data_IF_183042078542
#
_entry.id   IF_183042078542
#
_cell.length_a   1.000
_cell.length_b   1.000
_cell.length_c   1.000
_cell.angle_alpha   90.00
_cell.angle_beta   90.00
_cell.angle_gamma   90.00
#
_symmetry.space_group_name_H-M   'P 1'
#
loop_
_entity.id
_entity.type
_entity.pdbx_description
1 polymer ?
#
# COMPACT_ATOMS: atom_id res chain seq x y z
N UNK A 1 -26.26 -37.79 -50.68
CA UNK A 1 -25.35 -37.30 -50.03
C UNK A 1 -26.18 -36.65 -48.84
N UNK A 2 -25.93 -37.12 -47.71
CA UNK A 2 -26.56 -36.92 -46.09
C UNK A 2 -25.75 -35.30 -46.14
N UNK A 3 -26.47 -34.60 -45.86
CA UNK A 3 -25.33 -33.06 -45.53
C UNK A 3 -24.89 -33.27 -44.16
N UNK A 4 -24.17 -32.65 -44.09
CA UNK A 4 -23.40 -32.78 -42.46
C UNK A 4 -22.51 -31.64 -41.86
N UNK A 5 -23.22 -30.63 -42.55
CA UNK A 5 -23.01 -29.29 -41.64
C UNK A 5 -24.44 -28.72 -40.84
N UNK A 6 -23.92 -28.29 -39.37
CA UNK A 6 -24.24 -28.01 -38.96
C UNK A 6 -23.98 -26.44 -38.57
N UNK A 7 -24.97 -25.37 -39.22
CA UNK A 7 -24.85 -23.67 -39.13
C UNK A 7 -25.59 -23.67 -37.48
N UNK A 8 -24.32 -23.44 -36.43
CA UNK A 8 -24.56 -22.94 -35.29
C UNK A 8 -24.17 -21.49 -34.64
N UNK A 9 -25.20 -20.30 -34.59
CA UNK A 9 -24.60 -19.57 -34.30
C UNK A 9 -23.00 -19.38 -33.19
N UNK A 10 -21.96 -18.68 -33.64
CA UNK A 10 -21.17 -18.10 -31.83
C UNK A 10 -21.17 -16.95 -31.49
N UNK A 11 -20.73 -17.22 -30.40
CA UNK A 11 -20.04 -18.10 -29.31
C UNK A 11 -19.66 -19.08 -28.57
N UNK A 12 -19.69 -20.32 -29.40
CA UNK A 12 -20.40 -22.03 -28.40
C UNK A 12 -20.87 -22.13 -27.25
N UNK A 13 -19.57 -20.95 -26.37
CA UNK A 13 -19.86 -21.14 -24.65
C UNK A 13 -21.12 -20.69 -24.27
N UNK A 14 -22.08 -19.78 -25.26
CA UNK A 14 -23.22 -19.44 -25.16
C UNK A 14 -24.31 -20.42 -25.05
N UNK A 15 -24.27 -21.48 -25.33
CA UNK A 15 -25.56 -22.72 -25.15
C UNK A 15 -24.64 -23.47 -24.00
N UNK A 16 -25.63 -24.42 -23.18
CA UNK A 16 -26.38 -25.02 -22.27
C UNK A 16 -25.77 -25.73 -22.24
N UNK A 17 -25.95 -26.83 -23.32
CA UNK A 17 -25.33 -28.35 -23.95
C UNK A 17 -24.11 -28.11 -24.15
N UNK A 18 -23.37 -29.30 -24.67
CA UNK A 18 -22.10 -29.78 -25.00
C UNK A 18 -21.95 -29.33 -26.66
N UNK A 19 -22.23 -28.32 -27.14
CA UNK A 19 -22.24 -28.42 -28.68
C UNK A 19 -21.77 -29.35 -29.11
N UNK A 20 -20.19 -29.36 -29.35
CA UNK A 20 -19.13 -30.16 -29.87
C UNK A 20 -19.69 -31.34 -29.36
N UNK A 21 -20.04 -31.89 -28.63
CA UNK A 21 -19.97 -33.58 -27.99
C UNK A 21 -21.24 -33.82 -29.11
N UNK A 22 -22.53 -33.16 -29.02
CA UNK A 22 -23.90 -32.96 -29.89
C UNK A 22 -23.86 -32.79 -31.12
N UNK A 23 -22.23 -32.48 -32.06
CA UNK A 23 -22.54 -32.55 -33.40
C UNK A 23 -21.84 -33.86 -33.73
N UNK A 24 -20.35 -34.04 -32.64
CA UNK A 24 -19.41 -35.29 -32.72
C UNK A 24 -20.15 -36.56 -33.00
N UNK A 25 -21.50 -36.65 -31.47
CA UNK A 25 -22.38 -37.85 -31.61
C UNK A 25 -23.76 -38.09 -33.00
N UNK A 26 -23.88 -36.75 -33.19
CA UNK A 26 -24.49 -36.32 -35.05
C UNK A 26 -23.75 -36.71 -36.04
N UNK A 27 -22.31 -36.90 -36.04
CA UNK A 27 -21.58 -36.84 -37.42
C UNK A 27 -21.55 -35.67 -38.10
N UNK A 28 -21.91 -34.45 -37.44
CA UNK A 28 -22.11 -32.87 -37.97
C UNK A 28 -20.83 -32.34 -37.53
N UNK A 29 -20.44 -31.80 -38.68
CA UNK A 29 -19.47 -30.21 -38.38
C UNK A 29 -20.19 -29.00 -38.36
N UNK A 30 -19.74 -28.56 -37.28
CA UNK A 30 -20.34 -26.45 -36.69
C UNK A 30 -19.32 -26.15 -37.68
N UNK A 31 -20.48 -25.37 -38.07
CA UNK A 31 -19.82 -23.83 -38.80
C UNK A 31 -20.48 -22.71 -38.15
N UNK A 32 -19.88 -21.49 -38.00
CA UNK A 32 -20.46 -20.32 -37.08
C UNK A 32 -21.70 -19.63 -38.66
N UNK A 33 -22.62 -19.72 -38.08
CA UNK A 33 -23.17 -19.13 -38.93
C UNK A 33 -23.67 -17.63 -39.15
N UNK A 34 -22.79 -17.12 -38.14
CA UNK A 34 -22.56 -15.52 -38.25
C UNK A 34 -21.69 -15.49 -39.78
N UNK A 35 -20.58 -16.12 -39.62
CA UNK A 35 -19.28 -15.78 -40.87
C UNK A 35 -19.78 -16.36 -42.18
N UNK A 36 -21.05 -17.17 -42.21
CA UNK A 36 -21.26 -16.95 -43.47
C UNK A 36 -22.42 -17.08 -44.01
N UNK A 37 -22.51 -16.58 -45.23
CA UNK A 37 -23.51 -15.96 -46.15
C UNK A 37 -24.73 -17.12 -46.52
N UNK A 38 -24.03 -17.88 -46.70
CA UNK A 38 -24.77 -19.69 -47.59
C UNK A 38 -25.18 -20.71 -46.33
N UNK A 39 -26.25 -21.45 -46.67
CA UNK A 39 -26.25 -22.48 -45.65
C UNK A 39 -26.41 -23.86 -46.40
N UNK A 40 -25.63 -23.52 -47.95
CA UNK A 40 -25.39 -24.80 -48.45
C UNK A 40 -24.54 -26.03 -47.58
N UNK A 41 -25.33 -27.05 -47.65
CA UNK A 41 -25.22 -28.18 -47.48
C UNK A 41 -26.04 -28.63 -45.52
N UNK A 42 -26.15 -27.60 -45.49
CA UNK A 42 -27.26 -27.93 -43.82
C UNK A 42 -27.62 -29.70 -43.80
N UNK A 43 -27.77 -29.98 -42.52
CA UNK A 43 -28.45 -31.50 -42.07
C UNK A 43 -29.95 -30.64 -41.75
N UNK A 44 -30.67 -31.49 -42.06
CA UNK A 44 -31.88 -31.47 -42.14
C UNK A 44 -32.32 -32.18 -40.72
N UNK A 45 -31.21 -32.86 -40.33
CA UNK A 45 -31.10 -33.31 -38.59
C UNK A 45 -30.10 -32.74 -37.87
N UNK A 46 -30.42 -31.97 -37.00
CA UNK A 46 -29.89 -31.01 -36.25
C UNK A 46 -30.21 -31.15 -34.78
N UNK A 47 -29.38 -31.07 -34.04
CA UNK A 47 -29.34 -31.04 -32.42
C UNK A 47 -30.10 -29.90 -32.02
N UNK A 48 -31.23 -29.86 -31.39
CA UNK A 48 -31.77 -28.84 -30.49
C UNK A 48 -30.69 -28.73 -29.57
N UNK A 49 -31.01 -26.75 -29.31
CA UNK A 49 -29.94 -26.34 -28.33
C UNK A 49 -30.34 -24.99 -27.91
N UNK A 50 -30.27 -25.27 -26.54
CA UNK A 50 -30.60 -24.04 -25.47
C UNK A 50 -29.72 -22.75 -24.95
N UNK A 51 -30.12 -21.48 -25.23
CA UNK A 51 -28.96 -20.82 -24.59
C UNK A 51 -28.66 -20.69 -23.11
N UNK A 52 -27.74 -20.67 -22.35
CA UNK A 52 -27.59 -20.58 -21.07
C UNK A 52 -28.05 -19.21 -20.83
N UNK A 53 -28.93 -19.18 -19.76
CA UNK A 53 -29.34 -17.93 -18.66
C UNK A 53 -27.82 -17.57 -18.22
N UNK A 54 -26.91 -17.20 -19.27
CA UNK A 54 -25.79 -16.66 -18.11
C UNK A 54 -26.56 -15.12 -18.00
N UNK A 55 -26.43 -14.70 -16.38
CA UNK A 55 -26.63 -13.55 -16.12
C UNK A 55 -26.39 -12.42 -16.67
N UNK A 56 -26.87 -12.13 -17.81
CA UNK A 56 -26.20 -10.80 -18.20
C UNK A 56 -25.20 -9.75 -17.94
N UNK A 57 -24.06 -9.86 -18.06
CA UNK A 57 -22.75 -9.02 -18.18
C UNK A 57 -23.87 -7.83 -18.86
N UNK A 58 -24.39 -6.88 -18.08
CA UNK A 58 -25.56 -5.68 -18.70
C UNK A 58 -24.68 -5.00 -19.45
N UNK A 59 -24.13 -5.68 -20.47
CA UNK A 59 -24.21 -4.68 -21.98
C UNK A 59 -26.12 -4.40 -22.20
N UNK A 60 -25.65 -2.91 -21.67
CA UNK A 60 -27.07 -2.59 -21.88
C UNK A 60 -27.27 -2.09 -23.87
N UNK A 61 -28.16 -3.14 -24.33
CA UNK A 61 -28.59 -3.11 -25.44
C UNK A 61 -29.62 -1.82 -25.73
N UNK A 62 -29.03 -0.77 -26.45
CA UNK A 62 -30.00 0.15 -26.47
C UNK A 62 -30.55 -0.08 -27.94
N UNK A 63 -31.36 -0.65 -27.91
CA UNK A 63 -32.66 -1.73 -28.83
C UNK A 63 -34.01 -1.15 -27.97
N UNK A 64 -34.31 -1.26 -27.18
CA UNK A 64 -35.42 -1.35 -27.08
C UNK A 64 -36.25 -0.60 -25.63
N UNK A 65 -34.81 0.07 -24.99
CA UNK A 65 -35.40 1.42 -23.84
C UNK A 65 -36.08 2.94 -24.54
N UNK A 66 -36.89 3.78 -24.00
CA UNK A 66 -36.89 5.06 -24.56
C UNK A 66 -35.65 5.44 -24.62
N UNK A 67 -35.47 6.57 -25.79
CA UNK A 67 -34.28 7.13 -26.79
C UNK A 67 -34.07 8.19 -25.05
N UNK A 68 -35.20 8.69 -24.45
CA UNK A 68 -35.08 10.15 -23.49
C UNK A 68 -34.53 9.53 -22.11
N UNK A 69 -34.65 8.16 -22.11
CA UNK A 69 -34.11 7.74 -20.86
C UNK A 69 -32.46 7.47 -20.69
N UNK A 70 -31.84 7.00 -22.23
CA UNK A 70 -30.66 6.83 -22.18
C UNK A 70 -30.26 8.34 -22.45
N UNK A 71 -30.28 9.19 -23.32
CA UNK A 71 -29.89 10.71 -23.28
C UNK A 71 -29.65 11.28 -21.94
N UNK A 72 -30.74 11.33 -20.95
CA UNK A 72 -30.79 11.22 -19.40
C UNK A 72 -29.70 10.80 -18.68
N UNK A 73 -29.62 9.45 -18.99
CA UNK A 73 -28.11 8.67 -18.44
C UNK A 73 -27.08 9.24 -18.77
N UNK A 74 -26.86 9.29 -19.71
CA UNK A 74 -25.57 10.07 -20.55
C UNK A 74 -25.83 11.30 -19.90
N UNK A 75 -26.57 12.11 -20.20
CA UNK A 75 -26.04 13.20 -19.52
C UNK A 75 -26.06 13.60 -18.29
N UNK A 76 -26.25 12.55 -17.31
CA UNK A 76 -25.82 12.18 -16.20
C UNK A 76 -24.83 12.02 -15.70
N UNK A 77 -24.25 10.78 -16.40
CA UNK A 77 -22.80 10.20 -16.50
C UNK A 77 -21.61 11.45 -17.02
N UNK A 78 -21.86 11.68 -17.58
CA UNK A 78 -21.23 13.31 -18.29
C UNK A 78 -20.60 14.18 -17.16
N UNK A 79 -22.04 14.71 -16.13
CA UNK A 79 -21.74 15.51 -15.49
C UNK A 79 -20.97 15.01 -14.02
N UNK A 80 -21.39 13.73 -13.92
CA UNK A 80 -20.38 12.97 -12.82
C UNK A 80 -18.59 12.93 -12.90
N UNK A 81 -18.32 12.40 -14.32
CA UNK A 81 -17.40 11.87 -15.11
C UNK A 81 -16.45 14.00 -14.98
N UNK A 82 -17.06 14.87 -15.45
CA UNK A 82 -16.60 16.38 -15.14
C UNK A 82 -16.48 16.62 -14.20
N UNK A 83 -17.14 16.12 -13.38
CA UNK A 83 -17.01 16.61 -11.89
C UNK A 83 -15.60 15.85 -11.06
N UNK A 84 -15.58 14.53 -11.39
CA UNK A 84 -14.47 13.78 -11.16
C UNK A 84 -13.33 14.04 -11.38
N UNK A 85 -13.29 14.33 -12.65
CA UNK A 85 -12.38 15.25 -13.44
C UNK A 85 -11.58 16.53 -12.70
N UNK A 86 -12.44 17.75 -12.62
CA UNK A 86 -12.40 18.52 -11.45
C UNK A 86 -11.61 18.53 -10.20
N UNK A 87 -12.01 17.66 -9.78
CA UNK A 87 -11.72 17.05 -8.51
C UNK A 87 -9.97 16.22 -8.76
N UNK A 88 -9.96 15.38 -9.78
CA UNK A 88 -8.61 14.80 -10.03
C UNK A 88 -7.54 16.21 -10.28
N UNK A 89 -7.40 17.60 -10.97
CA UNK A 89 -7.30 18.14 -11.33
C UNK A 89 -6.74 18.98 -10.08
N UNK A 90 -7.55 19.08 -9.01
CA UNK A 90 -7.71 19.99 -8.03
C UNK A 90 -6.42 18.93 -6.64
N UNK A 91 -6.91 17.44 -6.52
CA UNK A 91 -5.37 16.62 -6.11
C UNK A 91 -4.30 17.07 -6.96
N UNK A 92 -4.13 17.00 -8.17
CA UNK A 92 -2.94 17.10 -8.78
C UNK A 92 -2.23 18.42 -8.27
N UNK A 93 -2.83 19.25 -8.02
CA UNK A 93 -2.65 20.58 -7.27
C UNK A 93 -3.03 21.78 -8.93
N UNK A 94 -3.60 21.23 -9.82
CA UNK A 94 -3.73 22.38 -10.81
C UNK A 94 -4.72 23.11 -10.96
N UNK A 95 -5.78 22.93 -9.55
CA UNK A 95 -6.71 23.46 -9.45
C UNK A 95 -7.16 24.02 -7.75
N UNK A 96 -7.63 24.55 -7.47
CA UNK A 96 -8.14 24.87 -5.99
C UNK A 96 -9.31 23.60 -5.73
N UNK A 97 -9.24 22.59 -4.64
CA UNK A 97 -10.23 21.47 -4.32
C UNK A 97 -11.93 22.57 -4.11
N UNK A 98 -12.80 22.01 -5.03
CA UNK A 98 -14.08 22.63 -4.54
C UNK A 98 -15.16 21.23 -4.75
N UNK A 99 -15.68 21.44 -3.40
CA UNK A 99 -16.60 20.16 -3.25
C UNK A 99 -18.02 20.79 -4.29
N UNK A 100 -18.02 19.22 -5.12
CA UNK A 100 -19.06 18.87 -6.18
C UNK A 100 -20.53 19.26 -5.08
N UNK A 101 -21.29 20.01 -5.81
CA UNK A 101 -22.87 20.15 -5.29
C UNK A 101 -23.48 19.04 -5.70
N UNK A 102 -23.42 18.17 -6.51
CA UNK A 102 -23.96 17.02 -7.41
C UNK A 102 -23.45 15.65 -7.62
N UNK A 103 -24.25 14.54 -7.95
CA UNK A 103 -23.22 13.17 -8.38
C UNK A 103 -22.47 12.80 -6.97
N UNK A 104 -23.01 11.50 -6.64
CA UNK A 104 -22.57 10.45 -5.67
C UNK A 104 -20.76 10.45 -5.70
N UNK A 105 -20.62 9.79 -6.97
CA UNK A 105 -18.85 9.82 -6.81
C UNK A 105 -18.28 11.13 -6.80
N UNK A 106 -18.13 12.11 -7.47
CA UNK A 106 -17.55 12.83 -6.69
C UNK A 106 -17.73 13.70 -5.58
N UNK A 107 -18.66 13.41 -4.73
CA UNK A 107 -19.05 14.18 -3.21
C UNK A 107 -18.53 12.42 -2.48
N UNK A 108 -18.61 11.43 -2.94
CA UNK A 108 -17.81 10.13 -1.84
C UNK A 108 -16.16 10.70 -2.46
N UNK A 109 -15.92 10.94 -3.55
CA UNK A 109 -14.51 10.87 -4.02
C UNK A 109 -13.64 12.27 -2.79
N UNK A 110 -14.64 13.40 -2.82
CA UNK A 110 -14.31 14.36 -2.38
C UNK A 110 -14.16 14.12 -0.72
N UNK A 111 -14.91 13.45 -0.28
CA UNK A 111 -14.91 13.21 1.38
C UNK A 111 -13.81 12.34 1.19
N UNK A 112 -13.70 11.52 0.73
CA UNK A 112 -12.71 10.40 0.85
C UNK A 112 -11.11 10.61 0.67
N UNK A 113 -10.82 12.35 -0.08
CA UNK A 113 -9.55 13.19 -0.79
C UNK A 113 -9.31 13.91 0.83
N UNK A 114 -11.02 14.58 1.15
CA UNK A 114 -10.74 15.46 2.18
C UNK A 114 -10.34 14.27 3.60
N UNK A 115 -10.43 13.46 3.83
CA UNK A 115 -10.30 12.56 4.76
C UNK A 115 -8.50 12.40 4.56
N UNK A 116 -8.58 11.73 3.72
CA UNK A 116 -6.39 11.76 3.61
C UNK A 116 -5.99 12.92 3.77
N UNK A 117 -5.82 13.97 3.09
CA UNK A 117 -5.87 15.66 3.37
C UNK A 117 -5.19 16.02 5.28
N UNK A 118 -6.71 15.48 5.84
CA UNK A 118 -6.71 15.83 6.86
C UNK A 118 -5.73 14.50 7.40
N UNK A 119 -5.43 13.46 7.86
CA UNK A 119 -4.66 12.80 7.40
C UNK A 119 -3.14 12.78 7.54
N UNK A 120 -2.68 12.99 6.32
CA UNK A 120 -1.94 13.71 5.88
C UNK A 120 -1.32 15.20 6.99
N UNK A 121 -1.81 15.93 6.96
CA UNK A 121 -1.75 16.89 8.12
C UNK A 121 -1.39 16.55 9.40
N UNK A 122 -2.07 15.91 9.85
CA UNK A 122 -2.37 14.99 11.18
C UNK A 122 -1.15 14.36 11.17
N UNK A 123 -0.56 13.40 10.39
CA UNK A 123 0.77 12.58 10.28
C UNK A 123 1.99 14.02 10.27
N UNK A 124 1.94 14.81 9.48
CA UNK A 124 3.07 15.67 9.51
C UNK A 124 3.23 16.65 10.76
N UNK A 125 1.97 16.72 11.68
CA UNK A 125 2.08 17.52 13.02
C UNK A 125 2.47 16.29 13.99
N UNK A 126 2.54 15.48 14.08
CA UNK A 126 3.12 14.11 14.62
C UNK A 126 4.54 13.57 14.51
N UNK A 127 4.96 13.67 13.38
CA UNK A 127 6.25 13.93 12.77
C UNK A 127 7.06 14.73 13.10
N UNK A 128 6.70 15.98 13.47
CA UNK A 128 7.45 17.36 13.60
C UNK A 128 7.44 17.45 14.75
N UNK A 129 6.57 16.87 15.82
CA UNK A 129 6.63 16.85 17.59
C UNK A 129 7.59 15.59 17.53
N UNK A 130 8.02 14.56 17.15
CA UNK A 130 8.96 13.47 17.28
C UNK A 130 9.95 13.69 17.13
N UNK A 131 10.11 14.42 15.80
CA UNK A 131 11.71 15.27 15.45
C UNK A 131 12.09 16.44 16.39
N UNK A 132 11.14 17.06 17.32
CA UNK A 132 11.36 17.80 18.47
C UNK A 132 11.86 17.13 20.04
N UNK A 133 11.30 16.18 19.87
CA UNK A 133 11.15 15.16 20.99
C UNK A 133 12.70 14.39 20.85
N UNK A 134 13.07 13.97 19.31
CA UNK A 134 14.50 13.79 18.92
C UNK A 134 15.53 14.35 19.70
N UNK A 135 15.37 15.72 19.14
CA UNK A 135 16.34 16.66 19.48
C UNK A 135 16.25 16.98 20.47
N UNK A 136 15.54 17.12 21.83
CA UNK A 136 15.62 17.04 22.86
C UNK A 136 16.22 16.33 23.70
N UNK A 137 16.25 14.84 22.92
CA UNK A 137 16.87 13.53 23.78
C UNK A 137 18.24 13.85 23.29
N UNK A 138 18.92 14.19 22.37
CA UNK A 138 20.05 14.15 21.72
C UNK A 138 20.99 14.97 22.56
N UNK A 139 19.94 16.34 23.00
CA UNK A 139 20.42 17.37 23.46
C UNK A 139 20.75 16.47 25.18
N UNK A 140 20.06 15.98 25.60
CA UNK A 140 20.09 15.62 26.98
C UNK A 140 21.02 14.29 27.21
N UNK A 141 21.35 13.52 26.02
CA UNK A 141 22.29 12.64 25.93
C UNK A 141 23.59 13.30 25.79
N UNK A 142 23.81 14.38 25.23
CA UNK A 142 25.24 15.33 25.52
C UNK A 142 25.60 16.11 26.67
N UNK A 143 24.13 16.66 26.83
CA UNK A 143 24.63 16.98 28.62
C UNK A 143 24.78 15.76 29.74
N UNK A 144 24.22 15.20 29.69
CA UNK A 144 24.71 13.79 30.52
C UNK A 144 26.22 13.49 30.24
N UNK A 145 26.17 13.18 28.84
CA UNK A 145 27.68 12.58 28.52
C UNK A 145 28.84 13.50 29.00
N UNK A 146 28.47 15.28 28.60
CA UNK A 146 29.26 15.91 29.29
C UNK A 146 29.89 16.05 30.73
N UNK A 147 28.26 15.70 32.00
CA UNK A 147 28.51 15.20 33.39
C UNK A 147 29.37 14.36 33.22
N UNK A 148 29.02 12.91 32.84
CA UNK A 148 29.77 12.18 32.56
C UNK A 148 31.59 12.17 32.95
N UNK A 149 31.73 12.93 31.81
CA UNK A 149 33.25 13.02 31.26
C UNK A 149 33.82 13.94 32.37
N UNK A 150 33.30 15.36 33.03
CA UNK A 150 33.16 16.22 33.90
C UNK A 150 33.68 15.23 35.11
N UNK A 151 32.82 14.37 35.87
CA UNK A 151 32.93 13.68 36.76
C UNK A 151 34.08 12.61 36.66
N UNK A 152 34.27 11.80 35.63
CA UNK A 152 35.60 11.25 35.38
C UNK A 152 36.59 11.97 35.33
N UNK A 153 36.71 13.02 34.84
CA UNK A 153 38.04 13.86 35.25
C UNK A 153 38.75 14.45 36.32
N UNK A 154 37.00 14.55 37.11
CA UNK A 154 37.50 15.15 38.79
C UNK A 154 37.54 14.37 39.27
N UNK A 155 37.41 12.84 39.34
CA UNK A 155 37.65 11.73 39.84
C UNK A 155 39.00 11.51 39.74
N UNK A 156 39.85 11.38 38.33
CA UNK A 156 41.13 10.98 37.69
C UNK A 156 41.85 12.33 38.61
N UNK A 157 41.68 14.08 38.16
CA UNK A 157 42.30 14.98 39.00
C UNK A 157 42.48 14.56 40.85
N UNK A 158 41.24 14.26 41.52
CA UNK A 158 41.05 14.18 42.63
C UNK A 158 42.14 12.83 43.17
N UNK A 159 42.48 11.83 42.63
CA UNK A 159 43.26 10.82 43.21
C UNK A 159 44.48 11.23 42.99
N UNK A 160 44.85 12.38 41.79
CA UNK A 160 46.18 13.16 42.06
C UNK A 160 46.81 13.92 43.17
N UNK A 161 45.93 14.37 43.93
CA UNK A 161 46.16 14.75 44.86
C UNK A 161 46.53 14.12 46.21
N UNK A 162 45.98 13.04 46.26
CA UNK A 162 46.25 12.04 47.17
C UNK A 162 47.86 12.01 47.70
N UNK A 163 47.75 12.11 48.89
CA UNK A 163 49.35 11.33 49.76
C UNK A 163 49.62 10.14 49.16
N UNK A 164 50.73 9.57 49.33
CA UNK A 164 51.10 8.48 49.00
C UNK A 164 50.68 7.49 50.13
N UNK A 165 49.81 7.73 51.45
CA UNK A 165 49.63 6.96 52.47
C UNK A 165 48.09 6.84 52.36
N UNK A 166 47.60 7.88 51.86
CA UNK A 166 46.26 7.98 51.96
C UNK A 166 45.98 6.89 49.99
N UNK A 167 46.96 7.04 49.11
CA UNK A 167 46.68 6.24 48.42
C UNK A 167 47.12 4.82 48.37
N UNK A 168 47.71 4.20 48.99
CA UNK A 168 47.83 2.99 49.99
C UNK A 168 46.47 2.63 50.64
N UNK A 169 45.94 3.43 51.39
CA UNK A 169 44.60 3.10 52.06
C UNK A 169 43.79 2.82 50.88
N UNK A 170 43.99 3.33 49.95
CA UNK A 170 42.36 3.37 49.04
C UNK A 170 42.90 2.06 48.01
N UNK A 171 44.23 1.41 48.01
CA UNK A 171 44.69 0.25 47.45
C UNK A 171 44.16 -1.05 48.35
N UNK A 172 44.79 -0.96 49.38
CA UNK A 172 44.27 -1.79 50.78
C UNK A 172 42.72 -2.02 50.96
N UNK A 173 41.75 -0.91 50.49
CA UNK A 173 40.19 -1.03 50.76
C UNK A 173 39.96 -1.67 49.67
N UNK A 174 40.68 -1.62 48.41
CA UNK A 174 40.11 -2.11 46.84
C UNK A 174 40.80 -3.55 47.08
N UNK A 175 41.97 -3.99 48.49
CA UNK A 175 42.45 -5.29 48.35
C UNK A 175 43.73 -5.70 46.80
N UNK A 176 44.16 -4.13 46.65
CA UNK A 176 45.13 -4.16 45.62
C UNK A 176 46.62 -3.72 46.03
N UNK A 177 46.93 -5.27 46.03
CA UNK A 177 49.17 -5.33 46.58
C UNK A 177 49.91 -4.42 45.63
N UNK A 178 50.43 -3.85 46.86
CA UNK A 178 51.59 -3.31 46.02
C UNK A 178 52.56 -3.21 46.53
N UNK A 179 54.14 -2.99 46.30
CA UNK A 179 55.22 -3.09 47.53
C UNK A 179 55.65 -2.02 48.55
N UNK A 180 55.96 -2.27 49.34
CA UNK A 180 56.72 -1.33 50.36
C UNK A 180 57.64 -0.08 49.61
N UNK A 181 57.96 -0.58 48.52
CA UNK A 181 58.88 0.81 47.86
C UNK A 181 58.11 1.29 46.86
N UNK A 182 57.04 1.14 46.61
CA UNK A 182 56.20 1.88 45.62
C UNK A 182 56.21 3.35 45.72
N UNK A 183 56.51 4.44 44.68
CA UNK A 183 56.82 5.66 44.68
C UNK A 183 55.06 6.30 44.30
N UNK A 184 54.94 7.44 44.78
CA UNK A 184 53.10 8.10 44.74
C UNK A 184 53.02 7.68 43.43
N UNK A 185 53.91 7.74 41.89
CA UNK A 185 53.32 7.44 40.64
C UNK A 185 52.84 6.26 40.41
N UNK A 186 53.53 5.22 41.07
CA UNK A 186 53.60 3.93 40.88
C UNK A 186 52.12 3.18 41.45
N UNK A 187 52.15 3.91 42.75
CA UNK A 187 50.54 3.60 43.82
C UNK A 187 49.45 4.09 42.79
N UNK A 188 49.56 5.77 42.46
CA UNK A 188 49.00 6.08 41.72
C UNK A 188 48.33 5.42 40.38
N UNK A 189 49.42 4.89 39.23
CA UNK A 189 48.99 4.12 38.23
C UNK A 189 48.06 3.11 38.76
N UNK A 190 48.59 2.18 39.82
CA UNK A 190 47.75 0.88 39.89
C UNK A 190 46.37 1.13 40.57
N UNK A 191 46.34 2.56 41.33
CA UNK A 191 44.92 2.44 41.81
C UNK A 191 43.97 3.36 40.15
N UNK A 192 44.96 3.81 39.45
CA UNK A 192 44.30 4.37 38.06
C UNK A 192 43.48 2.66 37.18
N UNK A 193 44.29 1.92 37.30
CA UNK A 193 44.29 0.61 36.30
C UNK A 193 43.08 0.10 37.32
N UNK A 194 43.10 -0.19 38.18
CA UNK A 194 41.73 -0.58 39.12
C UNK A 194 40.29 0.06 39.36
N UNK A 195 40.29 1.16 38.74
CA UNK A 195 39.08 1.68 38.65
C UNK A 195 38.14 1.29 37.07
#
# INVERSE_FOLDING_TARGET
>A
MSNKIWYLPGPFHQYQEDVKALAKAAGLRIIDANATESREGESADVPDVTLRDVDSHQVVIVGGGDPGQLEELIARLNIERDLIVTLIESAEGLSPLVQPEAGELPIRLFDALSGIHQGITSLKAERDGLATEAEGLRGEIASLKAAATKLADEGADSLAELTASQLKEQLDAKGIAYKSGDLKPELLALLKAAQ
#
